data_IF_569649744908
#
_entry.id   IF_569649744908
#
_cell.length_a   1.000
_cell.length_b   1.000
_cell.length_c   1.000
_cell.angle_alpha   90.00
_cell.angle_beta   90.00
_cell.angle_gamma   90.00
#
_symmetry.space_group_name_H-M   'P 1'
#
loop_
_entity.id
_entity.type
_entity.pdbx_description
1 polymer ?
#
# COMPACT_ATOMS: atom_id res chain seq x y z
N UNK A 1 50.00 35.96 17.21
CA UNK A 1 49.02 36.88 16.41
C UNK A 1 48.30 36.29 15.42
N UNK A 2 46.88 36.19 15.36
CA UNK A 2 46.24 35.56 14.51
C UNK A 2 45.68 33.98 14.18
N UNK A 3 44.86 33.91 14.16
CA UNK A 3 43.18 33.56 13.80
C UNK A 3 42.68 32.60 14.52
N UNK A 4 41.27 32.28 15.50
CA UNK A 4 40.05 32.60 14.96
C UNK A 4 39.73 30.83 13.97
N UNK A 5 38.72 30.24 15.63
CA UNK A 5 37.57 29.01 15.30
C UNK A 5 36.37 30.10 14.25
N UNK A 6 35.69 28.69 13.54
CA UNK A 6 34.98 27.64 14.13
C UNK A 6 34.40 27.30 12.07
N UNK A 7 34.18 25.91 12.53
CA UNK A 7 32.81 25.14 11.75
C UNK A 7 32.11 26.11 10.95
N UNK A 8 32.54 25.14 9.62
CA UNK A 8 31.12 25.21 8.83
C UNK A 8 31.01 23.60 8.21
N UNK A 9 29.83 23.40 9.01
CA UNK A 9 28.59 21.82 8.26
C UNK A 9 28.22 22.70 7.68
N UNK A 10 28.36 22.66 6.17
CA UNK A 10 27.21 22.37 5.30
C UNK A 10 26.47 20.96 4.89
N UNK A 11 25.17 21.55 5.43
CA UNK A 11 23.96 20.93 5.22
C UNK A 11 23.79 20.74 4.04
N UNK A 12 23.79 19.60 3.29
CA UNK A 12 23.14 19.53 1.64
C UNK A 12 22.11 18.75 2.10
N UNK A 13 21.19 19.44 2.26
CA UNK A 13 19.57 18.72 1.76
C UNK A 13 19.24 17.57 1.49
N UNK A 14 18.71 16.62 2.10
CA UNK A 14 18.04 15.45 2.03
C UNK A 14 16.82 16.07 1.31
N UNK A 15 17.00 15.76 -0.09
CA UNK A 15 15.58 15.59 -1.06
C UNK A 15 14.82 14.42 -0.67
N UNK A 16 13.77 15.19 -0.22
CA UNK A 16 12.83 14.20 0.31
C UNK A 16 11.89 13.84 -1.19
N UNK A 17 12.86 12.90 -1.72
CA UNK A 17 11.90 12.63 -3.25
C UNK A 17 10.92 11.81 -2.70
N UNK A 18 9.38 12.27 -2.58
CA UNK A 18 8.37 12.46 -2.23
C UNK A 18 7.89 11.22 -3.68
N UNK A 19 8.36 10.28 -4.43
CA UNK A 19 7.87 9.24 -4.79
C UNK A 19 6.18 10.19 -5.14
N UNK A 20 5.94 10.73 -6.48
CA UNK A 20 4.42 10.85 -6.61
C UNK A 20 3.62 9.14 -7.48
N UNK A 21 3.63 8.35 -6.65
CA UNK A 21 2.62 7.37 -7.05
C UNK A 21 1.79 8.16 -8.44
N UNK A 22 1.97 7.21 -9.85
CA UNK A 22 0.90 7.46 -10.68
C UNK A 22 -0.38 7.58 -10.52
N UNK A 23 -1.15 8.15 -10.83
CA UNK A 23 -2.91 8.44 -10.82
C UNK A 23 -3.71 7.30 -10.87
N UNK A 24 -3.12 6.35 -12.01
CA UNK A 24 -3.74 4.67 -12.30
C UNK A 24 -3.27 4.33 -10.87
N UNK A 25 -2.52 4.05 -10.39
CA UNK A 25 -1.89 3.41 -8.79
C UNK A 25 -3.15 3.89 -8.05
N UNK A 26 -3.05 5.61 -7.99
CA UNK A 26 -4.03 6.10 -6.50
C UNK A 26 -5.34 5.75 -7.35
N UNK A 27 -5.84 5.84 -8.59
CA UNK A 27 -7.47 5.32 -8.87
C UNK A 27 -7.71 4.00 -8.17
N UNK A 28 -6.83 3.30 -8.50
CA UNK A 28 -7.04 1.78 -8.26
C UNK A 28 -6.74 1.33 -6.63
N UNK A 29 -5.95 2.06 -5.98
CA UNK A 29 -6.34 1.85 -4.26
C UNK A 29 -7.30 2.46 -4.15
N UNK A 30 -8.34 3.69 -4.56
CA UNK A 30 -9.36 3.73 -3.94
C UNK A 30 -10.54 2.55 -4.36
N UNK A 31 -10.11 2.31 -5.96
CA UNK A 31 -11.38 1.29 -6.00
C UNK A 31 -11.34 0.29 -4.98
N UNK A 32 -10.32 -0.17 -4.89
CA UNK A 32 -9.96 -1.36 -3.74
C UNK A 32 -10.64 -0.69 -2.40
N UNK A 33 -9.64 0.16 -2.09
CA UNK A 33 -10.47 0.56 -0.81
C UNK A 33 -11.85 0.42 -0.61
N UNK A 34 -12.87 1.01 -1.67
CA UNK A 34 -14.55 0.91 -1.58
C UNK A 34 -14.76 -0.24 -1.61
N UNK A 35 -13.76 -1.29 -2.76
CA UNK A 35 -14.52 -2.82 -2.87
C UNK A 35 -14.39 -3.37 -1.45
N UNK A 36 -13.73 -2.88 -0.52
CA UNK A 36 -13.27 -3.66 0.92
C UNK A 36 -14.57 -3.50 2.17
N UNK A 37 -14.61 -1.60 1.83
CA UNK A 37 -15.67 -1.08 2.66
C UNK A 37 -16.81 -1.51 2.07
N UNK A 38 -16.98 -1.71 1.35
CA UNK A 38 -18.30 -2.51 0.69
C UNK A 38 -18.78 -3.60 1.00
N UNK A 39 -18.27 -4.48 1.25
CA UNK A 39 -18.03 -5.94 1.44
C UNK A 39 -18.03 -6.08 3.35
N UNK A 40 -18.12 -4.89 3.43
CA UNK A 40 -18.58 -4.97 5.61
C UNK A 40 -17.58 -4.30 6.21
N UNK A 41 -15.81 -4.39 5.41
CA UNK A 41 -14.59 -4.25 5.97
C UNK A 41 -14.04 -3.26 5.98
N UNK A 42 -13.15 -2.46 7.07
CA UNK A 42 -12.65 -1.48 7.57
C UNK A 42 -11.89 -1.41 6.50
N UNK A 43 -11.30 0.30 5.84
CA UNK A 43 -10.18 0.58 5.06
C UNK A 43 -10.71 1.62 4.23
N UNK A 44 -9.62 2.83 5.50
CA UNK A 44 -9.34 4.29 4.76
C UNK A 44 -8.21 4.34 3.65
N UNK A 45 -7.65 3.62 4.38
CA UNK A 45 -5.99 3.73 3.13
C UNK A 45 -5.34 3.00 3.03
N UNK A 46 -5.45 2.45 1.88
CA UNK A 46 -4.51 1.24 1.49
C UNK A 46 -2.68 1.12 1.35
N UNK A 47 -1.86 0.96 2.63
CA UNK A 47 -0.93 1.08 2.51
C UNK A 47 0.40 -0.07 1.24
N UNK A 48 -0.25 -1.18 1.47
CA UNK A 48 0.50 -1.98 0.81
C UNK A 48 -0.49 -3.15 -0.40
N UNK A 49 -0.05 -3.36 -1.14
CA UNK A 49 -0.77 -4.59 -1.63
C UNK A 49 -0.51 -5.57 -2.77
N UNK A 50 -0.19 -6.71 -2.70
CA UNK A 50 0.60 -7.77 -3.56
C UNK A 50 -0.43 -8.70 -3.60
N UNK A 51 0.12 -9.97 -4.41
CA UNK A 51 -0.10 -11.19 -4.89
C UNK A 51 0.77 -12.17 -4.04
N UNK A 52 -0.82 -12.63 -3.11
CA UNK A 52 -0.02 -13.78 -2.35
C UNK A 52 0.23 -15.07 -3.54
N UNK A 53 1.44 -14.86 -3.78
CA UNK A 53 2.20 -16.55 -4.96
C UNK A 53 1.68 -18.02 -4.29
N UNK A 54 2.11 -17.98 -3.05
CA UNK A 54 1.68 -19.30 -2.08
C UNK A 54 0.52 -19.91 -1.95
N UNK A 55 -0.61 -18.83 -2.02
CA UNK A 55 -2.14 -19.04 -1.92
C UNK A 55 -2.67 -19.16 -3.53
N UNK A 56 -2.24 -18.26 -4.56
CA UNK A 56 -2.59 -18.22 -5.65
C UNK A 56 -1.75 -19.55 -6.10
N UNK A 57 -0.91 -20.16 -5.77
CA UNK A 57 -0.59 -21.39 -6.68
C UNK A 57 -1.65 -22.88 -6.71
N UNK A 58 -3.07 -22.34 -5.82
CA UNK A 58 -3.65 -23.20 -5.69
C UNK A 58 -4.82 -22.44 -7.04
N UNK A 59 -4.70 -22.06 -8.33
CA UNK A 59 -5.21 -21.36 -8.96
C UNK A 59 -5.91 -19.94 -9.28
N UNK A 60 -6.39 -19.57 -8.43
CA UNK A 60 -7.32 -18.30 -8.10
C UNK A 60 -6.31 -17.50 -8.03
N UNK A 61 -5.93 -16.29 -8.41
CA UNK A 61 -5.54 -15.17 -7.95
C UNK A 61 -5.74 -14.44 -6.63
N UNK A 62 -4.73 -14.75 -5.30
CA UNK A 62 -4.97 -14.04 -4.26
C UNK A 62 -3.96 -12.53 -4.00
N UNK A 63 -4.69 -11.59 -3.91
CA UNK A 63 -4.29 -10.21 -3.59
C UNK A 63 -4.40 -10.12 -2.05
N UNK A 64 -3.38 -9.99 -1.39
CA UNK A 64 -3.38 -9.20 0.20
C UNK A 64 -3.06 -8.02 -0.10
N UNK A 65 -3.84 -7.29 0.15
CA UNK A 65 -4.08 -5.62 0.69
C UNK A 65 -3.94 -5.67 2.19
N UNK A 66 -3.22 -4.55 2.61
CA UNK A 66 -2.94 -3.93 3.55
C UNK A 66 -3.88 -2.71 4.04
N UNK A 67 -4.34 -2.17 4.94
CA UNK A 67 -5.26 -1.43 5.37
C UNK A 67 -4.45 -0.80 6.63
N UNK A 68 -4.02 0.58 6.94
CA UNK A 68 -3.26 1.10 7.45
C UNK A 68 -3.58 2.60 7.58
N UNK A 69 -4.01 3.11 8.59
CA UNK A 69 -4.31 4.49 8.95
C UNK A 69 -3.00 5.24 9.99
N UNK A 70 -2.48 4.88 10.34
CA UNK A 70 -1.51 4.94 11.53
C UNK A 70 -1.67 4.74 12.83
N UNK A 71 -2.98 4.30 12.90
CA UNK A 71 -3.99 4.50 14.14
C UNK A 71 -4.57 2.37 14.63
N UNK A 72 -4.95 2.44 13.02
CA UNK A 72 -5.69 0.85 12.83
C UNK A 72 -5.03 0.11 11.50
N UNK A 73 -4.78 -1.15 12.03
CA UNK A 73 -4.14 -2.27 11.27
C UNK A 73 -5.32 -3.35 10.60
N UNK A 74 -5.08 -3.35 9.57
CA UNK A 74 -6.03 -4.39 8.60
C UNK A 74 -5.49 -5.30 7.51
N UNK A 75 -5.75 -6.31 7.66
CA UNK A 75 -5.63 -6.94 6.61
C UNK A 75 -6.74 -7.80 5.81
N UNK A 76 -6.50 -8.01 4.53
CA UNK A 76 -7.72 -8.92 3.61
C UNK A 76 -6.57 -9.56 2.51
N UNK A 77 -7.75 -10.91 2.33
CA UNK A 77 -7.41 -10.95 1.24
C UNK A 77 -8.50 -11.33 -0.07
N UNK A 78 -8.01 -10.76 -1.12
CA UNK A 78 -8.95 -10.35 -2.19
C UNK A 78 -8.78 -11.52 -2.76
N UNK A 79 -9.81 -12.27 -3.50
CA UNK A 79 -9.82 -13.32 -4.34
C UNK A 79 -10.37 -12.99 -5.49
N UNK A 80 -9.42 -13.05 -6.89
CA UNK A 80 -9.99 -12.82 -8.32
C UNK A 80 -10.49 -13.98 -8.93
N UNK A 81 -11.32 -13.25 -9.75
CA UNK A 81 -11.78 -14.06 -10.85
C UNK A 81 -10.79 -14.59 -11.78
N UNK A 82 -11.11 -15.51 -12.75
CA UNK A 82 -10.08 -16.29 -13.28
C UNK A 82 -8.89 -15.28 -14.47
N UNK A 83 -9.90 -14.53 -15.21
CA UNK A 83 -9.03 -13.33 -15.98
C UNK A 83 -8.78 -12.17 -15.03
N UNK A 84 -8.65 -12.24 -13.79
CA UNK A 84 -7.90 -10.81 -12.63
C UNK A 84 -8.97 -9.52 -12.90
N UNK A 85 -10.12 -9.63 -13.84
CA UNK A 85 -10.71 -8.48 -13.79
C UNK A 85 -11.51 -7.70 -13.04
N UNK A 86 -11.67 -8.65 -11.81
CA UNK A 86 -13.12 -8.69 -10.89
C UNK A 86 -12.47 -9.07 -9.48
N UNK A 87 -12.83 -8.58 -8.44
CA UNK A 87 -12.35 -9.17 -7.33
C UNK A 87 -14.15 -10.03 -6.80
N UNK A 88 -13.97 -11.46 -6.73
CA UNK A 88 -14.99 -12.36 -6.10
C UNK A 88 -15.33 -12.60 -4.93
N UNK A 89 -14.43 -12.51 -4.39
CA UNK A 89 -14.55 -12.99 -2.74
C UNK A 89 -13.31 -11.22 -2.02
N UNK A 90 -13.89 -11.48 -0.60
CA UNK A 90 -13.16 -10.36 0.21
C UNK A 90 -13.24 -11.15 1.73
N UNK A 91 -12.15 -11.26 2.44
CA UNK A 91 -11.63 -11.62 3.48
C UNK A 91 -10.36 -11.53 4.43
N UNK A 92 -10.82 -11.26 6.08
CA UNK A 92 -9.89 -10.75 6.82
C UNK A 92 -8.59 -11.95 6.39
N UNK A 93 -7.65 -11.92 6.42
CA UNK A 93 -5.99 -12.20 6.40
C UNK A 93 -6.25 -12.93 7.32
N UNK A 94 -5.60 -14.33 7.57
CA UNK A 94 -5.20 -15.34 8.47
C UNK A 94 -4.37 -15.77 8.32
#
# INVERSE_FOLDING_TARGET
MKRILPALLFLLCASEITAAEPLQSRMLQRQTARAIRNAGFWCDRITDARIDKARSAGGATIVQVTCDDKTTFAQYSLTMNADNSKVTKIEPWK
#
